data_IF_910940364051
#
_entry.id   IF_910940364051
#
_cell.length_a   1.000
_cell.length_b   1.000
_cell.length_c   1.000
_cell.angle_alpha   90.00
_cell.angle_beta   90.00
_cell.angle_gamma   90.00
#
_symmetry.space_group_name_H-M   'P 1'
#
loop_
_entity.id
_entity.type
_entity.pdbx_description
1 polymer ?
#
# COMPACT_ATOMS: atom_id res chain seq x y z
N UNK A 1 12.31 -21.85 2.96
CA UNK A 1 11.29 -22.02 2.13
C UNK A 1 12.03 -20.91 0.52
N UNK A 2 12.48 -20.73 0.60
CA UNK A 2 13.40 -19.74 -0.50
C UNK A 2 13.40 -20.05 -1.94
N UNK A 3 12.88 -21.60 -2.20
CA UNK A 3 13.05 -21.96 -3.63
C UNK A 3 11.95 -21.75 -4.35
N UNK A 4 10.81 -21.32 -4.13
CA UNK A 4 9.31 -21.07 -4.74
C UNK A 4 9.36 -19.37 -5.23
N UNK A 5 10.29 -18.59 -5.34
CA UNK A 5 10.42 -17.49 -5.78
C UNK A 5 11.36 -17.12 -6.51
N UNK A 6 11.57 -17.46 -7.75
CA UNK A 6 12.21 -17.11 -9.26
C UNK A 6 11.82 -15.63 -9.19
N UNK A 7 12.50 -14.19 -9.46
CA UNK A 7 11.82 -13.20 -9.45
C UNK A 7 11.95 -12.68 -11.17
N UNK A 8 11.32 -12.59 -11.50
CA UNK A 8 11.66 -12.23 -13.23
C UNK A 8 12.85 -11.97 -13.68
N UNK A 9 13.39 -13.24 -14.18
CA UNK A 9 14.53 -13.45 -15.11
C UNK A 9 15.07 -12.00 -16.11
N UNK A 10 14.74 -11.24 -16.12
CA UNK A 10 14.87 -10.17 -16.95
C UNK A 10 14.92 -8.52 -16.49
N UNK A 11 16.12 -8.00 -16.95
CA UNK A 11 16.69 -6.35 -16.33
C UNK A 11 15.27 -5.59 -16.68
N UNK A 12 14.07 -5.93 -17.54
CA UNK A 12 13.39 -4.75 -17.67
C UNK A 12 12.56 -5.06 -16.60
N UNK A 13 12.36 -5.85 -15.08
CA UNK A 13 11.57 -5.93 -14.35
C UNK A 13 12.16 -5.76 -13.12
N UNK A 14 13.66 -5.22 -12.90
CA UNK A 14 15.10 -5.41 -12.30
C UNK A 14 14.25 -3.92 -10.82
N UNK A 15 14.69 -3.84 -9.62
CA UNK A 15 14.23 -2.52 -8.96
C UNK A 15 14.84 -1.77 -9.71
N UNK A 16 13.78 -0.54 -9.56
CA UNK A 16 14.31 1.18 -10.91
C UNK A 16 15.82 1.62 -9.76
N UNK A 17 15.71 1.79 -8.70
CA UNK A 17 16.82 2.10 -8.11
C UNK A 17 17.55 0.93 -7.29
N UNK A 18 19.11 0.92 -7.69
CA UNK A 18 19.69 -0.04 -6.68
C UNK A 18 19.85 0.53 -5.47
N UNK A 19 20.45 -0.26 -4.57
CA UNK A 19 21.00 0.01 -3.29
C UNK A 19 21.57 0.73 -3.19
N UNK A 20 22.44 1.88 -2.18
CA UNK A 20 23.15 2.73 -1.83
C UNK A 20 24.16 1.60 -1.43
N UNK A 21 25.70 2.11 -2.18
CA UNK A 21 26.65 1.36 -1.39
C UNK A 21 27.04 2.15 -0.12
N UNK A 22 28.08 1.24 0.61
CA UNK A 22 28.41 1.86 1.80
C UNK A 22 29.21 3.32 2.03
N UNK A 23 29.76 3.83 0.93
CA UNK A 23 30.33 5.01 0.21
C UNK A 23 29.61 6.13 0.11
N UNK A 24 28.24 5.81 -0.75
CA UNK A 24 27.34 6.88 -1.30
C UNK A 24 26.47 7.01 0.13
N UNK A 25 25.99 5.97 0.86
CA UNK A 25 25.25 6.19 2.09
C UNK A 25 25.56 6.87 3.20
N UNK A 26 27.09 7.02 3.13
CA UNK A 26 27.49 7.95 3.94
C UNK A 26 28.21 9.46 3.68
N UNK A 27 28.14 9.12 2.45
CA UNK A 27 28.41 10.86 1.60
C UNK A 27 26.89 11.38 1.33
N UNK A 28 26.00 10.89 1.33
CA UNK A 28 24.66 11.51 0.96
C UNK A 28 24.07 11.55 2.66
N UNK A 29 24.44 10.64 3.86
CA UNK A 29 23.90 11.15 5.45
C UNK A 29 24.83 12.30 5.64
N UNK A 30 25.53 12.69 5.34
CA UNK A 30 26.97 13.82 5.55
C UNK A 30 25.97 14.94 4.79
N UNK A 31 25.33 15.33 4.08
CA UNK A 31 24.66 16.01 3.50
C UNK A 31 23.47 16.39 4.58
N UNK A 32 23.00 15.89 5.59
CA UNK A 32 22.13 15.96 6.32
C UNK A 32 22.60 17.42 7.43
N UNK A 33 21.41 17.94 7.15
CA UNK A 33 21.90 19.76 8.03
C UNK A 33 21.65 19.03 9.51
N UNK A 34 20.83 17.74 9.95
CA UNK A 34 20.45 17.55 11.53
C UNK A 34 19.75 18.87 11.93
N UNK A 35 18.54 19.14 11.31
CA UNK A 35 17.62 20.26 11.89
C UNK A 35 17.15 19.88 13.82
N UNK A 36 17.42 21.32 14.37
CA UNK A 36 16.88 20.54 15.76
C UNK A 36 15.39 20.31 15.68
N UNK A 37 14.30 21.08 14.86
CA UNK A 37 12.68 20.91 14.63
C UNK A 37 12.94 20.06 13.62
N UNK A 38 12.96 19.16 12.93
CA UNK A 38 13.29 19.03 12.24
C UNK A 38 12.16 18.44 11.33
N UNK A 39 11.78 19.30 9.79
CA UNK A 39 10.56 19.23 9.55
C UNK A 39 9.83 17.69 8.83
N UNK A 40 10.92 16.94 8.38
CA UNK A 40 11.22 15.38 7.68
C UNK A 40 10.43 14.90 8.48
N UNK A 41 10.57 14.64 10.28
CA UNK A 41 9.93 13.84 10.85
C UNK A 41 8.47 14.59 11.02
N UNK A 42 8.52 15.52 10.78
CA UNK A 42 6.66 16.35 11.08
C UNK A 42 5.71 15.31 9.46
N UNK A 43 6.55 15.24 8.61
CA UNK A 43 6.10 14.98 7.21
C UNK A 43 5.76 14.05 7.36
N UNK A 44 6.52 12.61 8.45
CA UNK A 44 6.79 11.23 8.19
C UNK A 44 5.33 10.72 9.14
N UNK A 45 4.28 10.38 8.68
CA UNK A 45 2.92 9.71 8.91
C UNK A 45 3.99 8.76 10.53
N UNK A 46 4.57 8.27 10.20
CA UNK A 46 4.47 7.12 11.71
C UNK A 46 5.89 8.15 12.58
N UNK A 47 6.48 9.15 11.88
CA UNK A 47 7.06 10.29 12.74
C UNK A 47 8.45 9.36 13.22
N UNK A 48 9.39 8.62 11.87
CA UNK A 48 10.37 8.39 12.00
C UNK A 48 11.57 9.38 12.49
N UNK A 49 12.46 9.16 13.39
CA UNK A 49 13.30 10.00 13.87
C UNK A 49 14.25 9.95 12.46
N UNK A 50 14.25 10.52 11.34
CA UNK A 50 15.12 10.66 10.60
C UNK A 50 16.55 11.55 10.83
N UNK A 51 17.02 12.35 11.26
CA UNK A 51 17.72 12.87 11.95
C UNK A 51 18.79 12.03 12.74
N UNK A 52 17.92 11.01 13.19
CA UNK A 52 18.86 10.01 14.38
C UNK A 52 19.30 8.80 13.47
N UNK A 53 18.67 8.41 12.75
CA UNK A 53 19.06 7.11 11.83
C UNK A 53 19.95 7.34 10.97
N UNK A 54 19.67 8.55 10.45
CA UNK A 54 20.46 9.06 9.03
C UNK A 54 22.17 9.50 9.56
N UNK A 55 22.08 9.89 11.00
CA UNK A 55 23.51 10.29 11.87
C UNK A 55 24.07 8.82 12.21
N UNK A 56 23.59 7.96 12.45
CA UNK A 56 23.90 6.66 12.59
C UNK A 56 24.20 5.76 11.22
N UNK A 57 23.94 6.00 10.30
CA UNK A 57 24.33 6.15 8.83
C UNK A 57 25.62 6.42 8.74
N UNK A 58 25.86 7.92 8.80
CA UNK A 58 27.34 8.39 8.46
C UNK A 58 28.28 7.54 9.94
N UNK A 59 27.91 7.53 11.33
CA UNK A 59 29.10 6.78 11.86
C UNK A 59 29.20 5.39 11.55
N UNK A 60 28.66 4.86 10.43
CA UNK A 60 28.58 3.20 10.60
C UNK A 60 27.76 2.11 11.37
N UNK A 61 27.02 2.60 11.99
CA UNK A 61 25.80 2.03 12.84
C UNK A 61 24.98 1.54 12.94
N UNK A 62 24.69 0.28 11.37
CA UNK A 62 23.83 0.44 10.72
C UNK A 62 22.87 -0.60 11.60
N UNK A 63 23.22 -1.13 12.60
CA UNK A 63 22.08 -2.47 13.04
C UNK A 63 21.48 -0.65 13.71
N UNK A 64 22.01 0.16 14.49
CA UNK A 64 21.42 0.92 15.79
C UNK A 64 20.23 1.80 14.40
N UNK A 65 20.71 2.17 13.47
CA UNK A 65 19.84 3.01 12.19
C UNK A 65 18.51 2.33 11.97
N UNK A 66 18.78 0.86 11.74
CA UNK A 66 17.67 0.17 11.43
C UNK A 66 16.51 -0.09 12.42
N UNK A 67 16.96 0.18 13.90
CA UNK A 67 16.35 -0.05 14.59
C UNK A 67 15.53 1.44 15.14
N UNK A 68 15.81 2.53 14.74
CA UNK A 68 15.58 3.83 15.06
C UNK A 68 14.09 3.83 13.79
N UNK A 69 14.65 3.57 12.92
CA UNK A 69 13.84 3.28 11.50
C UNK A 69 12.22 1.85 12.24
N UNK A 70 12.65 1.02 12.42
CA UNK A 70 11.75 0.07 12.68
C UNK A 70 10.74 -0.26 14.16
N UNK A 71 11.58 0.63 15.06
CA UNK A 71 11.06 1.54 16.43
C UNK A 71 9.31 2.12 15.57
N UNK A 72 9.64 2.86 14.52
CA UNK A 72 8.41 3.83 14.38
C UNK A 72 7.81 3.37 13.24
N UNK A 73 8.49 2.10 12.47
CA UNK A 73 7.68 2.05 11.44
C UNK A 73 8.53 0.46 10.75
N UNK A 74 7.17 -0.83 11.38
CA UNK A 74 7.62 -1.94 11.36
C UNK A 74 8.30 -2.45 9.66
N UNK A 75 7.28 -1.24 8.86
CA UNK A 75 7.04 -1.53 7.36
C UNK A 75 8.17 -0.91 6.66
N UNK A 76 9.60 -0.95 7.35
CA UNK A 76 10.71 0.05 6.84
C UNK A 76 11.70 -0.30 5.49
N UNK A 77 11.00 -1.52 5.15
CA UNK A 77 12.07 -1.90 3.85
C UNK A 77 10.74 -1.82 2.84
N UNK A 78 9.45 -1.93 3.16
CA UNK A 78 8.24 -1.74 1.93
C UNK A 78 8.50 -0.02 1.84
N UNK A 79 8.23 0.57 3.03
CA UNK A 79 8.01 2.15 3.09
C UNK A 79 9.49 2.96 2.69
N UNK A 80 10.57 1.98 2.03
CA UNK A 80 11.64 2.89 2.02
C UNK A 80 11.84 2.60 0.48
N UNK A 81 10.85 2.05 -0.19
CA UNK A 81 10.85 1.95 -1.75
C UNK A 81 9.27 2.73 -2.30
N UNK A 82 8.38 2.35 -1.40
CA UNK A 82 6.98 2.50 -1.98
C UNK A 82 6.56 4.07 -1.20
N UNK A 83 6.72 5.00 -0.57
CA UNK A 83 6.58 6.19 -0.21
C UNK A 83 6.58 6.86 -1.01
N UNK A 84 5.42 7.98 -1.28
CA UNK A 84 5.85 9.08 -1.72
C UNK A 84 7.00 10.06 -1.08
N UNK A 85 8.18 10.34 -0.89
CA UNK A 85 8.98 11.02 -0.29
C UNK A 85 8.91 12.76 -1.01
N UNK A 86 8.87 12.78 -1.72
CA UNK A 86 8.32 14.13 -2.23
C UNK A 86 6.86 14.85 -1.90
N UNK A 87 6.09 13.85 -1.35
CA UNK A 87 4.86 14.99 -0.39
C UNK A 87 4.83 14.67 0.52
N UNK A 88 5.96 13.88 1.21
CA UNK A 88 6.18 13.72 2.74
C UNK A 88 7.67 14.23 3.02
N UNK A 89 8.50 13.13 3.43
CA UNK A 89 9.71 13.68 4.30
C UNK A 89 10.44 14.25 3.66
N UNK A 90 11.24 13.54 2.24
CA UNK A 90 12.01 14.61 1.28
C UNK A 90 11.29 16.12 0.89
N UNK A 91 10.45 15.97 0.52
CA UNK A 91 9.31 17.35 0.37
C UNK A 91 9.42 18.22 1.40
N UNK A 92 9.56 17.99 2.49
CA UNK A 92 9.53 18.71 3.55
C UNK A 92 11.43 19.03 4.22
N UNK A 93 12.16 18.89 3.32
CA UNK A 93 13.71 18.53 3.72
C UNK A 93 13.89 19.85 3.75
N UNK A 94 14.22 20.35 4.87
CA UNK A 94 15.22 22.24 4.64
C UNK A 94 16.08 22.43 3.57
N UNK A 95 16.67 21.37 3.09
CA UNK A 95 18.13 21.37 1.82
C UNK A 95 17.09 21.13 0.41
N UNK A 96 15.64 21.10 0.47
CA UNK A 96 15.55 20.85 -0.79
C UNK A 96 15.34 22.32 -1.04
N UNK A 97 15.16 23.48 -0.58
CA UNK A 97 14.96 24.66 -0.99
C UNK A 97 15.47 25.30 -2.41
N UNK A 98 17.07 24.62 -1.50
CA UNK A 98 18.50 25.89 -2.54
C UNK A 98 18.90 24.34 -3.21
N UNK A 99 18.77 23.07 -3.10
CA UNK A 99 19.49 22.18 -3.23
C UNK A 99 18.93 21.14 -3.55
N UNK A 100 19.25 19.71 -3.97
CA UNK A 100 18.65 18.88 -4.18
C UNK A 100 18.02 18.12 -2.29
N UNK A 101 17.04 17.65 -1.90
CA UNK A 101 16.90 17.37 -0.81
C UNK A 101 17.21 15.95 -0.27
N UNK A 102 17.50 15.60 0.57
CA UNK A 102 18.04 14.35 1.42
C UNK A 102 17.82 13.51 0.94
N UNK A 103 18.57 12.00 0.59
CA UNK A 103 17.60 11.04 -0.49
C UNK A 103 17.05 9.81 0.59
N UNK A 104 16.38 10.39 1.80
CA UNK A 104 15.89 9.88 3.09
C UNK A 104 15.32 8.43 2.75
N UNK A 105 14.05 8.36 1.78
CA UNK A 105 14.06 6.38 1.26
C UNK A 105 15.43 5.83 0.87
N UNK A 106 16.36 6.21 0.44
CA UNK A 106 17.42 5.31 -0.30
C UNK A 106 18.09 5.30 1.23
N UNK A 107 18.01 6.21 2.11
CA UNK A 107 19.49 5.97 3.36
C UNK A 107 18.18 5.32 4.11
N UNK A 108 17.28 5.08 4.20
CA UNK A 108 16.41 3.95 5.09
C UNK A 108 16.35 2.68 4.46
N UNK A 109 16.34 2.68 3.13
CA UNK A 109 16.76 1.49 2.14
C UNK A 109 17.99 0.51 2.86
N UNK A 110 18.79 1.11 2.78
CA UNK A 110 20.14 1.23 3.19
C UNK A 110 20.37 0.60 4.48
N UNK A 111 19.72 0.87 5.53
CA UNK A 111 19.79 0.70 7.01
C UNK A 111 19.14 -0.74 7.41
N UNK A 112 17.95 -0.25 6.12
CA UNK A 112 16.77 -1.83 6.82
C UNK A 112 17.34 -3.10 6.07
N UNK A 113 17.72 -2.82 5.05
CA UNK A 113 18.43 -4.33 3.49
C UNK A 113 19.21 -4.92 4.51
N UNK A 114 20.36 -3.80 5.20
CA UNK A 114 21.12 -4.09 6.25
C UNK A 114 20.84 -5.65 7.05
N UNK A 115 20.05 -5.21 7.85
CA UNK A 115 19.34 -5.89 8.66
C UNK A 115 18.61 -7.02 7.99
N UNK A 116 17.60 -6.48 7.46
CA UNK A 116 17.10 -7.94 7.06
C UNK A 116 17.67 -8.95 5.86
N UNK A 117 18.65 -8.19 5.21
CA UNK A 117 19.40 -9.43 4.50
C UNK A 117 20.50 -10.26 4.96
N UNK A 118 20.90 -9.91 6.32
CA UNK A 118 21.56 -10.41 7.24
C UNK A 118 21.21 -11.43 8.28
N UNK A 119 19.91 -11.45 8.47
CA UNK A 119 18.79 -11.99 8.90
C UNK A 119 18.89 -11.66 10.66
N UNK A 120 19.40 -10.08 10.87
CA UNK A 120 19.67 -9.88 12.15
C UNK A 120 17.92 -9.16 12.82
N UNK A 121 17.85 -10.06 13.95
CA UNK A 121 16.64 -9.62 14.88
C UNK A 121 16.63 -8.72 15.38
N UNK A 122 15.90 -7.29 15.27
CA UNK A 122 15.75 -5.81 15.55
C UNK A 122 15.16 -6.08 16.85
N UNK A 123 13.94 -6.67 17.00
CA UNK A 123 12.96 -6.84 18.09
C UNK A 123 12.37 -8.21 18.47
N UNK A 124 12.38 -8.55 19.96
CA UNK A 124 11.72 -9.84 20.45
C UNK A 124 10.03 -9.53 20.88
N UNK A 125 9.29 -10.55 21.16
CA UNK A 125 8.38 -10.83 21.38
C UNK A 125 8.68 -10.06 23.11
N UNK A 126 7.31 -9.26 23.41
CA UNK A 126 7.56 -9.13 25.02
C UNK A 126 7.02 -10.48 25.94
N UNK A 127 7.30 -9.91 27.36
CA UNK A 127 6.92 -11.16 27.93
C UNK A 127 5.29 -11.65 28.10
N UNK A 128 4.72 -12.51 28.15
CA UNK A 128 3.43 -13.34 27.60
C UNK A 128 2.39 -12.58 28.35
N UNK A 129 1.54 -11.80 28.23
CA UNK A 129 0.60 -11.16 29.26
C UNK A 129 -0.92 -11.42 29.22
N UNK A 130 -1.02 -13.17 29.29
CA UNK A 130 -2.24 -13.72 28.80
C UNK A 130 -3.18 -13.42 28.25
N UNK A 131 -3.08 -12.50 27.09
CA UNK A 131 -4.12 -12.17 26.38
C UNK A 131 -3.91 -12.23 25.11
N UNK A 132 -5.18 -13.21 24.09
CA UNK A 132 -5.16 -12.99 22.69
C UNK A 132 -5.95 -12.09 21.75
N UNK A 133 -5.22 -11.58 20.72
CA UNK A 133 -5.92 -10.93 19.69
C UNK A 133 -5.64 -11.35 18.04
N UNK A 134 -6.94 -11.10 17.73
CA UNK A 134 -6.71 -11.99 16.31
C UNK A 134 -6.63 -10.52 15.07
N UNK A 135 -5.80 -10.52 14.04
CA UNK A 135 -5.70 -9.65 13.12
C UNK A 135 -6.22 -10.34 12.00
N UNK A 136 -7.47 -9.29 11.23
CA UNK A 136 -7.89 -9.76 10.07
C UNK A 136 -7.38 -9.18 8.50
N UNK A 137 -6.30 -9.88 7.93
CA UNK A 137 -5.75 -9.22 6.97
C UNK A 137 -4.30 -8.78 7.15
N UNK A 138 -3.70 -9.24 6.22
CA UNK A 138 -2.23 -9.31 6.10
C UNK A 138 -1.44 -7.77 5.69
N UNK A 139 -2.20 -6.91 5.08
CA UNK A 139 -2.46 -5.46 4.68
C UNK A 139 -0.79 -4.94 5.47
N UNK A 140 -0.13 -4.22 5.39
CA UNK A 140 0.73 -3.02 6.04
C UNK A 140 -0.20 -2.86 7.41
N UNK A 141 -1.28 -2.37 7.74
CA UNK A 141 -2.01 -1.54 9.10
C UNK A 141 -1.88 -3.28 9.98
N UNK A 142 -2.42 -4.04 9.26
CA UNK A 142 -2.33 -5.94 10.10
C UNK A 142 -0.79 -5.89 10.62
N UNK A 143 -0.27 -5.62 9.65
CA UNK A 143 1.09 -6.66 9.78
C UNK A 143 2.09 -5.45 10.89
N UNK A 144 1.92 -4.04 11.15
CA UNK A 144 2.12 -3.25 12.41
C UNK A 144 1.15 -3.33 13.41
N UNK A 145 -0.32 -3.97 13.41
CA UNK A 145 -0.55 -3.69 14.81
C UNK A 145 0.09 -5.10 15.23
N UNK A 146 0.15 -6.46 14.58
CA UNK A 146 0.37 -7.54 15.19
C UNK A 146 1.83 -7.89 15.51
N UNK A 147 2.64 -6.70 14.61
CA UNK A 147 4.09 -6.26 15.48
C UNK A 147 3.90 -5.67 17.13
N UNK A 148 3.32 -4.23 16.59
CA UNK A 148 3.37 -3.70 18.03
C UNK A 148 2.59 -4.17 19.25
N UNK A 149 1.54 -5.07 19.28
CA UNK A 149 1.09 -6.15 20.22
C UNK A 149 2.07 -7.53 20.78
N UNK A 150 2.44 -7.93 19.53
CA UNK A 150 3.60 -9.18 19.72
C UNK A 150 4.76 -8.40 20.41
N UNK A 151 5.53 -7.02 20.57
CA UNK A 151 6.24 -6.59 21.23
C UNK A 151 5.87 -5.80 22.81
N UNK A 152 4.57 -6.33 23.30
CA UNK A 152 4.07 -6.03 24.16
C UNK A 152 3.13 -7.43 25.20
N UNK A 153 3.51 -8.81 24.37
CA UNK A 153 3.75 -9.56 25.04
C UNK A 153 2.23 -10.59 24.77
N UNK A 154 1.50 -9.86 23.68
CA UNK A 154 0.04 -10.12 23.44
C UNK A 154 0.02 -11.91 22.65
N UNK A 155 -0.48 -12.46 22.78
CA UNK A 155 -0.49 -13.59 21.63
C UNK A 155 -1.27 -13.50 20.56
N UNK A 156 -0.03 -13.05 19.86
CA UNK A 156 -1.43 -12.36 18.42
C UNK A 156 -1.35 -13.88 17.09
N UNK A 157 -3.12 -13.85 16.46
CA UNK A 157 -2.91 -14.64 15.54
C UNK A 157 -3.52 -13.80 14.55
N UNK A 158 -2.59 -13.02 13.01
CA UNK A 158 -2.73 -12.70 12.38
C UNK A 158 -3.52 -13.57 11.05
N UNK A 159 -4.83 -13.07 10.40
CA UNK A 159 -5.64 -14.25 9.62
C UNK A 159 -5.50 -13.53 8.20
N UNK A 160 -5.02 -14.16 6.87
CA UNK A 160 -4.82 -13.95 5.61
C UNK A 160 -5.60 -14.66 5.02
N UNK A 161 -6.21 -14.12 3.71
CA UNK A 161 -7.08 -15.18 2.91
C UNK A 161 -6.40 -15.46 1.78
N UNK A 162 -4.77 -15.32 0.86
CA UNK A 162 -4.86 -15.58 0.53
C UNK A 162 -3.43 -16.46 1.05
N UNK A 163 -2.29 -16.83 -0.15
CA UNK A 163 -1.29 -18.15 -0.38
C UNK A 163 -0.41 -17.72 0.97
N UNK A 164 0.00 -15.81 0.47
CA UNK A 164 1.03 -15.56 1.05
C UNK A 164 0.73 -14.44 1.96
N UNK A 165 1.43 -13.89 3.44
CA UNK A 165 1.06 -12.11 3.55
C UNK A 165 1.17 -11.02 2.63
N UNK A 166 0.97 -10.21 3.48
CA UNK A 166 1.78 -8.50 2.98
C UNK A 166 1.12 -8.25 1.83
N UNK A 167 -0.78 -8.47 1.90
CA UNK A 167 -1.30 -7.71 0.83
C UNK A 167 -1.04 -7.13 0.06
N UNK A 168 -1.45 -5.67 -0.66
CA UNK A 168 -0.99 -5.16 -1.76
C UNK A 168 0.86 -5.04 -1.93
N UNK A 169 1.47 -5.02 -0.60
CA UNK A 169 2.53 -5.28 -1.04
C UNK A 169 3.05 -6.33 -1.61
N UNK A 170 2.95 -7.65 -1.36
CA UNK A 170 3.16 -8.87 -1.85
C UNK A 170 2.36 -8.91 -3.47
N UNK A 171 1.30 -8.52 -3.70
CA UNK A 171 0.24 -8.61 -4.91
C UNK A 171 -0.01 -7.63 -5.37
N UNK A 172 0.25 -6.20 -5.31
CA UNK A 172 -0.50 -4.87 -6.15
C UNK A 172 0.45 -3.70 -6.25
N UNK A 173 1.78 -4.22 -5.59
CA UNK A 173 2.95 -2.91 -6.02
C UNK A 173 3.47 -3.08 -6.98
N UNK A 174 3.91 -2.68 -8.20
CA UNK A 174 4.57 -3.28 -9.14
C UNK A 174 6.23 -3.76 -8.74
N UNK A 175 6.93 -4.74 -9.42
CA UNK A 175 7.76 -5.54 -9.07
C UNK A 175 8.98 -4.77 -8.87
N UNK A 176 9.17 -3.40 -9.94
CA UNK A 176 10.41 -2.53 -10.01
C UNK A 176 10.56 -1.61 -9.18
N UNK A 177 9.16 -1.50 -8.22
CA UNK A 177 9.28 -0.48 -7.01
C UNK A 177 9.32 -1.47 -5.68
N UNK A 178 8.77 -2.47 -5.51
CA UNK A 178 8.47 -3.22 -4.59
C UNK A 178 8.51 -5.09 -5.29
N UNK A 179 9.36 -5.65 -4.92
CA UNK A 179 9.68 -6.87 -5.53
C UNK A 179 9.27 -7.62 -4.16
N UNK A 180 8.45 -8.86 -4.34
CA UNK A 180 7.77 -9.84 -3.74
C UNK A 180 8.53 -9.92 -2.18
N UNK A 181 9.67 -10.14 -2.39
CA UNK A 181 11.03 -10.87 -1.37
C UNK A 181 11.49 -9.29 0.04
N UNK A 182 10.74 -8.10 -0.93
CA UNK A 182 10.68 -7.22 0.37
C UNK A 182 9.55 -7.61 1.40
N UNK A 183 8.43 -7.79 0.68
CA UNK A 183 7.04 -7.55 1.62
C UNK A 183 7.41 -8.88 2.51
N UNK A 184 7.65 -10.40 1.94
CA UNK A 184 7.73 -11.36 2.94
C UNK A 184 9.23 -11.43 3.55
N UNK A 185 10.15 -10.68 3.60
CA UNK A 185 11.01 -10.52 4.71
C UNK A 185 10.57 -9.65 6.00
N UNK A 186 9.83 -8.84 5.90
CA UNK A 186 9.27 -8.44 6.78
C UNK A 186 7.98 -9.03 7.37
N UNK A 187 7.38 -9.94 6.53
CA UNK A 187 6.47 -11.70 7.09
C UNK A 187 6.72 -12.00 7.90
N UNK A 188 8.07 -12.68 7.34
CA UNK A 188 9.28 -12.97 8.14
C UNK A 188 9.44 -12.73 9.25
N UNK A 189 9.61 -11.15 9.60
CA UNK A 189 10.25 -10.81 10.96
C UNK A 189 9.21 -10.97 11.76
N UNK A 190 7.46 -10.94 11.17
CA UNK A 190 7.00 -10.77 11.84
C UNK A 190 6.44 -12.28 12.46
N UNK A 191 6.90 -13.46 12.02
CA UNK A 191 7.09 -14.58 12.39
C UNK A 191 8.05 -15.11 13.62
N UNK A 192 9.06 -14.34 13.32
CA UNK A 192 10.44 -14.00 14.48
C UNK A 192 9.90 -14.03 15.48
N UNK A 193 9.41 -12.49 15.40
CA UNK A 193 7.90 -11.83 16.66
C UNK A 193 7.55 -12.77 17.38
N UNK A 194 7.30 -13.99 16.96
CA UNK A 194 6.13 -14.75 17.68
C UNK A 194 4.66 -14.69 17.18
N UNK A 195 4.35 -14.19 15.88
CA UNK A 195 3.14 -13.94 15.89
C UNK A 195 2.78 -15.07 15.15
N UNK A 196 1.75 -15.83 15.16
CA UNK A 196 0.94 -17.11 14.15
C UNK A 196 0.06 -16.41 12.96
N UNK A 197 0.68 -16.87 12.11
CA UNK A 197 0.49 -16.23 10.39
C UNK A 197 -0.66 -17.17 10.05
N UNK A 198 -1.69 -17.45 9.71
CA UNK A 198 -2.83 -17.93 9.36
C UNK A 198 -3.37 -17.75 7.90
N UNK A 199 -2.67 -18.58 7.01
CA UNK A 199 -3.42 -18.04 5.24
C UNK A 199 -4.38 -18.92 4.89
N UNK A 200 -5.21 -18.50 3.74
CA UNK A 200 -6.69 -19.21 3.64
C UNK A 200 -7.49 -19.01 4.64
N UNK A 201 -7.60 -17.71 5.62
CA UNK A 201 -8.67 -17.52 6.06
C UNK A 201 -9.58 -16.74 5.82
N UNK A 202 -10.67 -16.65 5.28
CA UNK A 202 -11.14 -15.15 5.07
C UNK A 202 -12.28 -14.58 5.95
N UNK A 203 -12.17 -13.58 6.41
CA UNK A 203 -13.47 -13.40 6.75
C UNK A 203 -14.61 -13.10 6.36
N UNK A 204 -15.85 -13.53 6.13
CA UNK A 204 -16.68 -13.47 5.11
C UNK A 204 -18.15 -12.75 5.53
N UNK A 205 -18.25 -13.00 7.02
CA UNK A 205 -19.69 -12.78 7.85
C UNK A 205 -20.07 -12.30 9.08
N UNK A 206 -20.63 -12.19 9.53
CA UNK A 206 -21.01 -11.80 10.77
C UNK A 206 -20.81 -12.63 12.07
N UNK A 207 -20.87 -13.86 11.73
CA UNK A 207 -21.02 -14.96 12.59
C UNK A 207 -19.39 -15.11 12.66
N UNK A 208 -18.77 -15.40 11.56
CA UNK A 208 -17.56 -15.14 11.75
C UNK A 208 -16.83 -14.25 12.41
N UNK A 209 -16.99 -12.94 12.24
CA UNK A 209 -16.42 -12.18 13.67
C UNK A 209 -16.77 -12.55 15.17
N UNK A 210 -17.90 -12.80 14.92
CA UNK A 210 -18.39 -13.18 16.68
C UNK A 210 -17.57 -14.45 17.00
N UNK A 211 -17.75 -15.41 16.32
CA UNK A 211 -16.60 -16.94 16.47
C UNK A 211 -14.82 -16.11 17.09
N UNK A 212 -14.56 -15.49 16.20
CA UNK A 212 -13.51 -14.41 16.75
C UNK A 212 -13.56 -13.47 18.31
N UNK A 213 -14.82 -12.64 18.04
CA UNK A 213 -14.60 -12.47 19.44
C UNK A 213 -14.68 -13.08 20.42
N UNK A 214 -15.42 -14.54 20.51
CA UNK A 214 -15.48 -15.91 21.51
C UNK A 214 -14.15 -15.69 21.86
N UNK A 215 -13.01 -16.25 21.03
CA UNK A 215 -11.61 -17.17 21.10
C UNK A 215 -10.42 -16.03 21.51
N UNK A 216 -10.71 -14.61 21.24
CA UNK A 216 -9.72 -13.60 21.26
C UNK A 216 -10.38 -12.26 21.95
N UNK A 217 -9.42 -11.63 22.61
CA UNK A 217 -9.93 -10.48 23.67
C UNK A 217 -10.18 -9.67 22.67
N UNK A 218 -9.26 -9.31 21.96
CA UNK A 218 -9.62 -8.16 20.72
C UNK A 218 -9.85 -8.74 19.00
N UNK A 219 -10.46 -7.94 18.53
CA UNK A 219 -10.02 -8.17 17.16
C UNK A 219 -9.59 -6.87 16.26
N UNK A 220 -8.90 -6.54 15.06
CA UNK A 220 -8.48 -6.17 14.19
C UNK A 220 -9.01 -6.62 12.80
N UNK A 221 -9.24 -5.02 12.44
CA UNK A 221 -9.77 -5.52 11.04
C UNK A 221 -8.79 -4.27 9.83
N UNK A 222 -8.37 -4.81 9.10
CA UNK A 222 -7.06 -4.43 7.92
C UNK A 222 -8.27 -5.06 6.21
N UNK A 223 -8.82 -4.88 6.19
CA UNK A 223 -9.86 -5.44 5.43
C UNK A 223 -9.39 -5.24 3.30
N UNK A 224 -9.01 -3.81 3.90
CA UNK A 224 -8.76 -2.69 2.69
C UNK A 224 -9.13 -2.69 1.67
N UNK A 225 -9.64 -2.87 0.62
CA UNK A 225 -10.68 -2.46 -0.30
C UNK A 225 -11.15 -3.30 -1.64
N UNK A 226 -12.37 -3.08 -1.96
CA UNK A 226 -12.90 -4.08 -2.58
C UNK A 226 -12.32 -4.37 -3.86
N UNK A 227 -13.02 -5.19 -4.96
CA UNK A 227 -12.85 -5.33 -6.12
C UNK A 227 -12.73 -4.20 -7.16
N UNK A 228 -12.09 -4.05 -8.41
CA UNK A 228 -12.18 -3.35 -9.31
C UNK A 228 -13.65 -3.07 -9.54
N UNK A 229 -14.53 -1.56 -9.85
CA UNK A 229 -15.75 -1.46 -10.07
C UNK A 229 -16.07 -1.89 -11.54
N UNK A 230 -16.97 -2.45 -11.59
CA UNK A 230 -17.71 -2.41 -13.08
C UNK A 230 -17.55 -1.08 -13.79
N UNK A 231 -17.54 -0.80 -14.93
CA UNK A 231 -17.46 0.47 -15.11
C UNK A 231 -18.59 0.75 -16.35
N UNK A 232 -19.73 -0.37 -16.40
CA UNK A 232 -21.09 -0.21 -16.89
C UNK A 232 -21.30 -0.16 -18.65
N UNK A 233 -19.99 -0.36 -19.06
CA UNK A 233 -20.07 -0.16 -20.48
C UNK A 233 -20.02 -1.53 -21.61
N UNK A 234 -20.61 -1.54 -22.56
CA UNK A 234 -20.42 -2.81 -23.59
C UNK A 234 -19.38 -3.34 -23.64
N UNK A 235 -19.20 -4.46 -23.78
CA UNK A 235 -17.91 -5.22 -23.83
C UNK A 235 -17.11 -5.25 -22.92
N UNK A 236 -17.34 -4.58 -21.53
CA UNK A 236 -15.90 -4.45 -20.39
C UNK A 236 -15.88 -5.84 -20.07
N UNK A 237 -16.23 -6.98 -20.22
CA UNK A 237 -15.45 -8.04 -20.09
C UNK A 237 -14.90 -8.91 -20.62
N UNK A 238 -14.30 -8.03 -21.67
CA UNK A 238 -12.92 -8.11 -22.18
C UNK A 238 -11.93 -7.18 -21.63
N UNK A 239 -12.14 -6.40 -20.69
CA UNK A 239 -11.01 -5.44 -20.47
C UNK A 239 -10.30 -6.40 -19.30
N UNK A 240 -9.14 -6.25 -19.09
CA UNK A 240 -7.92 -6.61 -18.38
C UNK A 240 -8.09 -6.15 -16.79
N UNK A 241 -7.62 -6.83 -15.46
CA UNK A 241 -7.68 -6.14 -14.28
C UNK A 241 -6.47 -5.53 -14.44
N UNK A 242 -6.12 -4.13 -14.14
CA UNK A 242 -5.11 -3.69 -13.54
C UNK A 242 -3.91 -4.10 -12.55
N UNK A 243 -5.13 -4.55 -11.16
CA UNK A 243 -4.61 -5.09 -10.47
C UNK A 243 -3.67 -6.37 -10.59
N UNK A 244 -4.46 -7.63 -11.17
CA UNK A 244 -4.01 -8.81 -11.66
C UNK A 244 -3.13 -8.93 -13.11
N UNK A 245 -2.80 -7.42 -13.35
CA UNK A 245 -1.69 -7.93 -14.75
C UNK A 245 -0.48 -6.93 -13.52
N UNK A 246 -0.35 -6.06 -12.45
CA UNK A 246 0.55 -6.13 -11.84
C UNK A 246 1.26 -7.54 -10.86
N UNK A 247 -0.26 -8.03 -10.45
CA UNK A 247 0.19 -8.98 -9.51
C UNK A 247 0.73 -10.21 -10.25
N UNK A 248 0.29 -10.97 -12.00
CA UNK A 248 0.91 -11.59 -12.73
C UNK A 248 2.13 -11.05 -12.90
N UNK A 249 2.48 -9.20 -13.29
CA UNK A 249 3.98 -9.28 -13.24
C UNK A 249 5.35 -9.63 -12.19
N UNK A 250 4.59 -9.86 -10.47
CA UNK A 250 5.66 -10.10 -9.52
C UNK A 250 5.73 -11.57 -9.96
N UNK A 251 4.83 -12.61 -10.37
CA UNK A 251 5.02 -13.86 -10.13
C UNK A 251 5.11 -14.77 -11.51
N UNK A 252 4.66 -14.33 -12.41
CA UNK A 252 5.03 -15.20 -13.17
C UNK A 252 4.87 -14.37 -15.05
N UNK A 253 5.50 -13.70 -15.74
CA UNK A 253 5.67 -13.24 -17.14
C UNK A 253 4.92 -13.99 -18.05
N UNK A 254 5.27 -14.69 -17.87
CA UNK A 254 4.71 -15.89 -19.26
C UNK A 254 3.22 -15.97 -19.07
N UNK A 255 2.44 -15.63 -18.29
CA UNK A 255 0.97 -15.89 -17.86
C UNK A 255 0.62 -14.60 -18.51
N UNK A 256 1.35 -13.45 -18.81
CA UNK A 256 0.64 -11.81 -19.37
C UNK A 256 0.17 -11.91 -20.84
N UNK A 257 -1.02 -11.82 -21.07
CA UNK A 257 -1.32 -12.03 -22.76
C UNK A 257 -1.55 -10.93 -22.41
N UNK A 258 -0.58 -9.64 -23.43
CA UNK A 258 -1.55 -8.71 -23.72
C UNK A 258 -1.23 -8.09 -25.18
N UNK A 259 -1.64 -7.91 -26.16
CA UNK A 259 -1.66 -7.17 -27.32
C UNK A 259 -0.16 -6.17 -27.56
N UNK A 260 -0.58 -5.67 -28.72
CA UNK A 260 0.68 -4.94 -29.06
C UNK A 260 0.25 -3.88 -28.96
N UNK A 261 -0.91 -2.94 -28.66
CA UNK A 261 -1.25 -1.74 -28.29
C UNK A 261 -2.21 -1.94 -27.28
N UNK A 262 -2.10 -1.08 -26.27
CA UNK A 262 -2.42 -1.40 -24.78
C UNK A 262 -2.85 -0.12 -24.38
N UNK A 263 -4.51 -0.21 -24.40
CA UNK A 263 -5.16 0.86 -23.71
C UNK A 263 -5.27 0.97 -22.19
N UNK A 264 -4.74 1.71 -21.27
CA UNK A 264 -5.07 1.74 -19.96
C UNK A 264 -5.95 2.82 -19.11
N UNK A 265 -7.21 2.35 -18.82
CA UNK A 265 -8.18 3.29 -18.17
C UNK A 265 -7.84 3.67 -16.86
N UNK A 266 -7.82 4.94 -16.60
CA UNK A 266 -7.55 5.70 -15.00
C UNK A 266 -5.92 6.48 -15.17
N UNK A 267 -5.69 7.24 -13.87
CA UNK A 267 -4.57 7.89 -14.08
C UNK A 267 -4.07 8.06 -12.72
N UNK A 268 -4.42 6.78 -11.80
CA UNK A 268 -3.79 6.77 -10.79
C UNK A 268 -2.87 5.83 -10.04
N UNK A 269 -1.94 5.78 -9.10
CA UNK A 269 -0.77 4.99 -9.54
C UNK A 269 -0.75 3.27 -9.74
N UNK A 270 -1.99 2.97 -9.77
CA UNK A 270 -2.41 1.66 -10.04
C UNK A 270 -2.31 1.45 -11.52
N UNK A 271 -2.79 2.69 -12.30
CA UNK A 271 -2.98 2.92 -13.72
C UNK A 271 -1.51 2.98 -14.08
N UNK A 272 -0.81 3.79 -13.05
CA UNK A 272 1.11 3.93 -14.09
C UNK A 272 1.28 2.68 -13.75
N UNK A 273 1.02 2.22 -12.98
CA UNK A 273 2.26 0.33 -12.53
C UNK A 273 1.55 -0.44 -13.69
N UNK A 274 -0.16 -0.53 -14.14
CA UNK A 274 -0.28 -1.31 -15.17
C UNK A 274 0.37 -0.90 -16.74
N UNK A 275 -0.02 0.41 -16.47
CA UNK A 275 0.69 1.10 -17.83
C UNK A 275 2.25 1.03 -17.77
N UNK A 276 2.88 0.73 -17.04
CA UNK A 276 4.25 0.94 -16.94
C UNK A 276 4.87 -1.14 -17.34
N UNK A 277 4.10 -2.15 -16.78
CA UNK A 277 3.85 -3.21 -16.97
C UNK A 277 3.99 -3.64 -18.25
N UNK A 278 2.75 -3.45 -18.69
CA UNK A 278 2.29 -3.14 -20.29
C UNK A 278 3.64 -2.76 -21.33
N UNK A 279 4.25 -1.94 -20.75
CA UNK A 279 5.27 -1.11 -21.80
C UNK A 279 6.43 -1.74 -21.30
N UNK A 280 6.86 -2.37 -20.58
CA UNK A 280 8.21 -2.77 -19.96
C UNK A 280 8.08 -4.64 -20.80
N UNK A 281 6.66 -4.93 -20.97
CA UNK A 281 6.59 -6.01 -21.60
C UNK A 281 7.19 -5.67 -23.69
N UNK A 282 7.06 -4.61 -23.54
CA UNK A 282 7.13 -3.89 -25.26
C UNK A 282 6.14 -3.64 -26.08
N UNK A 283 4.66 -3.31 -25.41
CA UNK A 283 3.70 -2.54 -26.35
C UNK A 283 3.72 -1.45 -26.25
N UNK A 284 2.99 -0.85 -27.23
CA UNK A 284 2.66 0.97 -27.11
C UNK A 284 1.24 0.77 -26.14
N UNK A 285 1.47 1.97 -25.33
CA UNK A 285 0.95 1.88 -24.22
C UNK A 285 0.28 3.04 -24.23
N UNK A 286 -1.01 3.61 -24.20
CA UNK A 286 -1.96 5.04 -24.40
C UNK A 286 -2.79 4.84 -22.97
N UNK A 287 -2.31 5.36 -21.60
CA UNK A 287 -3.39 5.86 -20.92
C UNK A 287 -4.36 6.49 -20.91
N UNK A 288 -5.34 6.43 -20.73
CA UNK A 288 -6.87 7.25 -21.15
C UNK A 288 -7.65 7.69 -19.62
N UNK A 289 -7.68 8.79 -19.83
CA UNK A 289 -8.00 9.65 -18.58
C UNK A 289 -9.32 10.74 -18.63
N UNK A 290 -10.42 10.30 -17.97
CA UNK A 290 -12.13 11.66 -17.72
C UNK A 290 -11.56 12.83 -18.08
N UNK A 291 -10.07 12.86 -17.28
CA UNK A 291 -9.76 14.80 -17.02
C UNK A 291 -8.59 14.96 -17.39
N UNK A 292 -7.89 16.41 -17.27
CA UNK A 292 -6.89 16.17 -17.28
C UNK A 292 -5.80 16.10 -16.65
N UNK A 293 -4.30 16.50 -16.90
CA UNK A 293 -2.99 16.32 -16.35
C UNK A 293 -3.26 16.37 -14.87
N UNK A 294 -4.10 17.85 -14.31
CA UNK A 294 -3.82 18.55 -13.17
C UNK A 294 -4.50 17.67 -12.01
N UNK A 295 -5.87 17.25 -12.49
CA UNK A 295 -6.45 16.19 -11.89
C UNK A 295 -5.77 14.60 -11.52
N UNK A 296 -4.83 14.44 -11.93
CA UNK A 296 -4.36 12.84 -11.74
C UNK A 296 -4.31 13.11 -11.01
N UNK A 297 -4.34 11.40 -9.56
CA UNK A 297 -4.10 11.12 -8.45
C UNK A 297 -3.04 10.03 -8.35
N UNK A 298 -2.45 10.14 -9.02
CA UNK A 298 -0.79 9.32 -9.21
C UNK A 298 -0.06 10.65 -9.39
N UNK A 299 1.04 9.86 -8.15
CA UNK A 299 2.19 11.03 -8.04
C UNK A 299 2.90 11.59 -9.05
N UNK A 300 3.45 12.75 -8.84
CA UNK A 300 3.99 13.48 -10.46
C UNK A 300 5.09 12.79 -10.52
N UNK A 301 6.00 12.42 -9.92
CA UNK A 301 7.08 11.53 -10.21
C UNK A 301 6.78 10.21 -10.91
N UNK A 302 5.63 9.35 -10.74
CA UNK A 302 4.96 8.59 -10.67
C UNK A 302 4.74 8.61 -12.24
N UNK A 303 4.22 9.78 -12.68
CA UNK A 303 3.50 9.86 -14.02
C UNK A 303 4.90 10.93 -14.97
N UNK A 304 5.97 11.63 -14.51
CA UNK A 304 6.88 12.02 -15.30
C UNK A 304 7.82 10.45 -15.37
N UNK A 305 7.64 9.93 -14.45
CA UNK A 305 8.52 8.34 -14.69
C UNK A 305 7.81 7.85 -16.02
N UNK A 306 6.35 7.50 -16.11
CA UNK A 306 5.43 7.08 -16.97
C UNK A 306 5.99 7.97 -18.81
N UNK A 307 5.86 9.09 -18.70
CA UNK A 307 6.45 9.95 -20.12
C UNK A 307 7.52 9.32 -19.82
N UNK A 308 9.05 9.10 -19.25
CA UNK A 308 9.89 8.71 -19.73
C UNK A 308 10.70 7.32 -20.22
N UNK A 309 9.04 6.44 -19.97
CA UNK A 309 8.87 5.38 -20.27
C UNK A 309 7.95 5.18 -21.81
N UNK A 310 7.75 6.60 -22.27
CA UNK A 310 7.21 6.32 -23.25
C UNK A 310 5.80 6.22 -23.72
N UNK A 311 5.26 6.19 -22.63
CA UNK A 311 3.51 6.09 -22.12
C UNK A 311 2.63 7.51 -22.49
N UNK A 312 1.64 7.29 -23.43
CA UNK A 312 1.10 8.19 -24.20
C UNK A 312 0.14 8.51 -23.23
N UNK A 313 -0.33 9.53 -23.17
CA UNK A 313 -1.66 10.02 -22.46
C UNK A 313 -2.81 10.58 -23.41
N UNK A 314 -3.99 9.64 -23.07
CA UNK A 314 -5.00 10.76 -23.63
C UNK A 314 -6.07 11.00 -22.71
N UNK A 315 -5.90 12.47 -22.42
CA UNK A 315 -6.49 13.44 -21.19
C UNK A 315 -7.95 13.71 -21.89
N UNK A 316 -9.04 14.16 -21.20
CA UNK A 316 -10.62 14.68 -21.34
C UNK A 316 -10.93 13.75 -22.17
N UNK A 317 -10.81 12.53 -21.65
CA UNK A 317 -11.21 11.24 -22.59
C UNK A 317 -11.71 9.98 -21.62
N UNK A 318 -13.15 9.65 -22.25
CA UNK A 318 -13.76 8.94 -21.26
C UNK A 318 -14.45 7.63 -22.26
N UNK A 319 -13.39 6.48 -22.05
CA UNK A 319 -14.45 4.99 -22.39
C UNK A 319 -15.96 4.74 -21.97
N UNK A 320 -16.44 4.71 -23.54
CA UNK A 320 -18.41 4.44 -23.45
C UNK A 320 -18.62 2.67 -23.96
N UNK A 321 -17.60 2.41 -24.22
CA UNK A 321 -17.77 1.06 -24.76
C UNK A 321 -16.26 -0.25 -25.52
N UNK A 322 -15.63 -1.30 -25.35
CA UNK A 322 -15.36 -1.79 -25.91
C UNK A 322 -15.22 -2.43 -27.46
N UNK A 323 -14.79 -2.31 -28.44
CA UNK A 323 -14.62 -2.58 -30.08
C UNK A 323 -14.21 -3.88 -30.06
N UNK A 324 -15.23 -5.04 -30.28
CA UNK A 324 -14.89 -6.51 -30.28
C UNK A 324 -15.02 -7.18 -32.01
N UNK A 325 -14.64 -7.73 -32.27
CA UNK A 325 -14.50 -8.71 -33.48
C UNK A 325 -13.80 -9.91 -33.70
N UNK A 326 -14.80 -10.58 -33.90
CA UNK A 326 -14.39 -12.19 -33.67
C UNK A 326 -13.58 -12.29 -32.54
N UNK A 327 -14.71 -12.09 -31.74
CA UNK A 327 -14.02 -12.39 -29.92
C UNK A 327 -12.51 -11.53 -29.35
N UNK A 328 -12.06 -10.66 -30.34
CA UNK A 328 -10.78 -10.08 -30.15
C UNK A 328 -10.93 -8.62 -29.97
N UNK A 329 -10.72 -7.88 -28.97
CA UNK A 329 -10.50 -6.53 -28.87
C UNK A 329 -9.81 -6.18 -30.40
N UNK A 330 -10.68 -4.27 -30.54
CA UNK A 330 -10.33 -3.87 -31.72
C UNK A 330 -9.76 -2.74 -31.93
N UNK A 331 -10.38 -2.50 -30.72
CA UNK A 331 -10.78 -0.64 -29.87
C UNK A 331 -11.41 -0.22 -28.73
N UNK A 332 -11.37 0.83 -28.40
CA UNK A 332 -11.72 1.32 -27.56
C UNK A 332 -12.27 2.51 -27.60
N UNK A 333 -13.36 2.45 -27.46
CA UNK A 333 -14.49 3.28 -28.25
C UNK A 333 -14.81 4.66 -26.98
N UNK A 334 -14.44 5.58 -27.11
CA UNK A 334 -14.55 6.91 -26.53
C UNK A 334 -15.14 8.22 -26.65
N UNK A 335 -15.53 9.19 -25.73
CA UNK A 335 -16.14 10.47 -26.24
C UNK A 335 -14.93 11.51 -25.28
N UNK A 336 -15.14 12.75 -26.20
CA UNK A 336 -14.23 13.70 -25.08
C UNK A 336 -15.35 14.16 -24.31
N UNK A 337 -14.85 14.69 -23.20
CA UNK A 337 -14.80 15.26 -21.99
C UNK A 337 -14.82 16.72 -21.98
N UNK A 338 -15.62 17.39 -21.37
CA UNK A 338 -15.41 19.25 -20.86
C UNK A 338 -15.15 18.88 -19.01
N UNK A 339 -14.76 19.50 -18.66
CA UNK A 339 -14.48 19.87 -16.96
C UNK A 339 -15.87 20.32 -16.70
N UNK A 340 -16.74 19.97 -15.91
CA UNK A 340 -17.81 20.56 -15.03
C UNK A 340 -17.58 21.07 -13.47
N UNK A 341 -18.60 20.96 -13.17
CA UNK A 341 -18.43 21.58 -11.21
C UNK A 341 -17.87 20.13 -11.11
N UNK A 342 -17.04 20.63 -9.62
CA UNK A 342 -16.93 19.62 -8.65
C UNK A 342 -17.39 18.87 -8.19
N UNK A 343 -16.95 17.42 -8.38
CA UNK A 343 -18.11 15.64 -7.82
C UNK A 343 -17.90 15.65 -6.40
N UNK A 344 -18.77 14.52 -6.17
CA UNK A 344 -18.33 14.44 -4.55
C UNK A 344 -16.82 14.13 -4.13
N UNK A 345 -16.21 13.93 -4.88
CA UNK A 345 -14.23 13.99 -4.38
C UNK A 345 -14.19 15.37 -4.21
N UNK A 346 -14.63 15.98 -4.66
CA UNK A 346 -14.50 17.62 -4.58
C UNK A 346 -13.63 17.99 -6.65
N UNK A 347 -13.45 16.81 -6.92
CA UNK A 347 -12.32 17.22 -8.32
C UNK A 347 -13.71 17.58 -9.71
N UNK A 348 -13.07 18.42 -10.74
CA UNK A 348 -14.15 18.53 -11.85
C UNK A 348 -14.76 17.30 -12.62
N UNK A 349 -16.30 17.51 -12.40
CA UNK A 349 -16.87 16.18 -13.29
C UNK A 349 -16.60 16.32 -14.41
N UNK A 350 -16.48 15.30 -15.04
CA UNK A 350 -16.34 14.78 -16.67
C UNK A 350 -18.19 15.13 -16.98
N UNK A 351 -18.00 16.12 -18.07
CA UNK A 351 -19.46 16.50 -18.54
C UNK A 351 -18.67 15.77 -20.56
N UNK A 352 -19.55 14.76 -20.65
CA UNK A 352 -19.95 14.51 -22.17
C UNK A 352 -20.43 15.36 -23.14
N UNK A 353 -18.90 15.43 -23.96
CA UNK A 353 -19.24 16.21 -25.43
C UNK A 353 -19.79 15.73 -26.40
N UNK A 354 -21.78 15.64 -26.75
CA UNK A 354 -22.49 15.37 -27.58
C UNK A 354 -21.56 15.12 -28.94
N UNK A 355 -21.36 14.33 -30.18
CA UNK A 355 -21.23 14.24 -31.09
C UNK A 355 -19.60 14.20 -31.62
N UNK A 356 -18.89 13.88 -29.83
CA UNK A 356 -17.60 13.44 -30.12
C UNK A 356 -16.80 12.71 -30.35
N UNK A 357 -17.47 11.32 -30.24
CA UNK A 357 -17.08 9.93 -29.96
C UNK A 357 -16.21 9.63 -31.50
N UNK A 358 -15.52 8.32 -30.67
CA UNK A 358 -14.17 8.49 -31.41
C UNK A 358 -13.72 6.79 -30.57
N UNK A 359 -13.01 6.08 -31.64
CA UNK A 359 -12.00 5.06 -31.33
C UNK A 359 -10.84 5.00 -31.38
N UNK A 360 -9.91 4.72 -30.17
CA UNK A 360 -8.65 4.18 -30.10
C UNK A 360 -8.29 2.88 -30.38
N UNK A 361 -7.68 3.10 -31.55
CA UNK A 361 -7.20 1.74 -31.86
C UNK A 361 -6.29 0.59 -30.60
N UNK A 362 -7.01 -0.51 -30.32
CA UNK A 362 -5.95 -1.13 -29.06
C UNK A 362 -6.52 -2.68 -30.07
N UNK A 363 -5.40 -3.48 -29.26
CA UNK A 363 -5.71 -5.17 -29.14
C UNK A 363 -5.83 -5.22 -27.34
N UNK A 364 -5.73 -5.01 -27.03
CA UNK A 364 -5.71 -4.96 -25.11
C UNK A 364 -6.41 -3.61 -24.27
N UNK A 365 -7.52 -4.00 -23.63
CA UNK A 365 -7.64 -2.76 -22.68
C UNK A 365 -7.66 -3.01 -21.09
N UNK A 366 -7.15 -2.37 -20.17
CA UNK A 366 -6.86 -2.56 -19.18
C UNK A 366 -7.44 -1.79 -18.13
N UNK A 367 -8.10 -2.09 -16.80
CA UNK A 367 -9.29 -1.46 -16.29
C UNK A 367 -8.27 -1.09 -15.32
N UNK A 368 -7.90 0.09 -14.90
CA UNK A 368 -7.33 0.77 -13.22
C UNK A 368 -8.19 1.98 -12.98
N UNK A 369 -9.34 1.82 -12.56
CA UNK A 369 -10.46 2.60 -11.97
C UNK A 369 -10.95 2.88 -10.53
N UNK A 370 -9.99 2.05 -9.77
CA UNK A 370 -9.90 2.31 -8.23
C UNK A 370 -10.72 0.68 -7.94
N UNK A 371 -10.60 0.57 -6.57
CA UNK A 371 -11.59 -0.29 -6.02
C UNK A 371 -12.99 0.17 -5.28
N UNK A 372 -14.04 -0.81 -5.22
CA UNK A 372 -14.75 -0.50 -4.47
C UNK A 372 -14.66 -0.35 -3.26
N UNK A 373 -15.54 -0.19 -2.30
CA UNK A 373 -15.34 0.21 -0.70
C UNK A 373 -15.78 -0.71 -0.39
N UNK A 374 -15.29 -0.96 0.71
CA UNK A 374 -14.91 -2.55 1.79
C UNK A 374 -16.98 -2.96 1.96
N UNK A 375 -17.60 -3.52 0.95
CA UNK A 375 -18.92 -3.54 1.17
C UNK A 375 -18.90 -4.62 2.35
N UNK A 376 -18.27 -5.76 2.95
CA UNK A 376 -18.48 -6.37 3.99
C UNK A 376 -18.40 -5.80 5.71
N UNK A 377 -18.43 -4.60 5.40
CA UNK A 377 -18.10 -3.82 6.88
C UNK A 377 -19.25 -3.62 7.10
N UNK A 378 -20.63 -3.19 6.08
CA UNK A 378 -22.23 -3.34 6.64
C UNK A 378 -22.52 -4.53 7.01
N UNK A 379 -21.97 -5.48 6.41
CA UNK A 379 -22.48 -7.52 6.46
C UNK A 379 -22.33 -7.84 7.94
N UNK A 380 -20.88 -7.29 8.32
CA UNK A 380 -19.97 -7.30 9.81
C UNK A 380 -20.91 -6.60 11.15
N UNK A 381 -21.97 -5.60 10.89
CA UNK A 381 -22.91 -4.83 11.25
C UNK A 381 -22.18 -3.79 11.64
N UNK A 382 -20.85 -3.37 11.27
CA UNK A 382 -20.34 -2.16 11.74
C UNK A 382 -21.04 -0.54 11.20
N UNK A 383 -20.75 0.33 11.64
CA UNK A 383 -21.37 1.57 11.22
C UNK A 383 -20.50 1.82 10.20
N UNK A 384 -20.47 2.73 9.32
CA UNK A 384 -19.96 3.06 8.33
C UNK A 384 -20.55 4.42 7.19
N UNK A 385 -18.99 4.93 7.05
CA UNK A 385 -19.69 6.72 6.80
C UNK A 385 -19.07 6.84 5.25
N UNK A 386 -19.71 6.79 4.39
CA UNK A 386 -19.60 7.21 2.75
C UNK A 386 -19.14 5.85 2.34
N UNK A 387 -19.58 4.58 2.85
CA UNK A 387 -18.99 3.29 2.74
C UNK A 387 -17.78 2.61 3.41
N UNK A 388 -16.61 3.81 4.23
CA UNK A 388 -15.51 3.35 4.71
C UNK A 388 -16.22 2.54 5.79
N UNK A 389 -15.11 2.67 7.09
CA UNK A 389 -15.54 1.54 8.53
C UNK A 389 -16.12 2.96 8.80
N UNK A 390 -16.45 3.38 9.91
CA UNK A 390 -15.89 4.21 11.01
C UNK A 390 -15.63 4.11 12.45
N UNK A 391 -14.42 4.81 12.51
CA UNK A 391 -13.99 4.84 13.50
C UNK A 391 -13.50 5.96 14.30
N UNK A 392 -12.93 6.16 15.36
CA UNK A 392 -12.23 7.00 16.14
C UNK A 392 -11.17 7.29 16.10
N UNK A 393 -10.25 8.20 16.39
CA UNK A 393 -8.94 8.74 17.05
C UNK A 393 -8.15 7.88 16.71
N UNK A 394 -8.63 6.81 17.98
CA UNK A 394 -8.16 5.77 18.14
C UNK A 394 -8.09 4.64 17.63
N UNK A 395 -9.23 4.60 16.65
CA UNK A 395 -9.04 3.68 15.46
C UNK A 395 -10.31 2.45 16.19
N UNK A 396 -11.00 2.82 17.45
CA UNK A 396 -12.37 1.82 17.93
C UNK A 396 -13.63 2.23 17.02
N UNK A 397 -13.92 0.93 16.69
CA UNK A 397 -15.65 1.14 15.37
C UNK A 397 -16.49 0.73 16.39
N UNK A 398 -17.46 1.29 15.78
CA UNK A 398 -18.88 1.02 16.81
C UNK A 398 -19.26 -0.31 17.39
N UNK A 399 -18.44 -1.32 17.42
CA UNK A 399 -18.45 -2.65 18.17
C UNK A 399 -17.43 -2.59 18.76
N UNK A 400 -17.78 -3.59 19.92
CA UNK A 400 -16.60 -3.65 21.56
C UNK A 400 -16.14 -4.79 21.03
N UNK A 401 -14.45 -4.04 21.65
CA UNK A 401 -13.40 -4.60 21.22
C UNK A 401 -12.96 -5.28 19.51
N UNK A 402 -13.71 -4.43 18.98
CA UNK A 402 -13.45 -4.04 17.33
C UNK A 402 -12.77 -2.89 17.21
N UNK A 403 -11.51 -3.05 16.67
CA UNK A 403 -11.11 -1.88 15.85
C UNK A 403 -10.80 -2.33 14.12
N UNK A 404 -10.35 -1.00 13.53
CA UNK A 404 -9.75 -0.98 11.90
C UNK A 404 -9.08 0.02 12.02
N UNK A 405 -8.55 -0.29 10.85
CA UNK A 405 -7.17 0.33 10.10
C UNK A 405 -6.76 0.30 8.24
N UNK A 406 -5.79 1.12 7.98
CA UNK A 406 -5.91 0.92 6.40
C UNK A 406 -6.40 1.39 5.80
N UNK A 407 -6.92 1.21 4.39
CA UNK A 407 -7.37 1.68 3.33
C UNK A 407 -9.18 1.40 3.73
N UNK A 408 -9.51 0.78 4.20
CA UNK A 408 -11.05 0.06 4.54
C UNK A 408 -11.41 1.68 5.59
N UNK A 409 -10.81 2.40 6.14
CA UNK A 409 -11.53 3.42 6.74
C UNK A 409 -11.22 4.51 6.46
N UNK A 410 -10.34 4.79 5.68
CA UNK A 410 -10.15 6.30 4.77
C UNK A 410 -10.90 6.74 3.73
N UNK A 411 -11.30 7.42 4.80
CA UNK A 411 -12.90 7.95 3.66
C UNK A 411 -12.74 9.52 3.73
N UNK A 412 -11.09 10.39 3.69
CA UNK A 412 -10.53 11.16 3.47
C UNK A 412 -8.97 11.03 2.62
N UNK A 413 -8.49 11.81 1.95
CA UNK A 413 -7.14 11.96 1.83
C UNK A 413 -6.65 10.39 1.05
N UNK A 414 -5.23 10.43 0.56
CA UNK A 414 -4.89 9.45 -0.14
C UNK A 414 -4.72 8.63 0.98
N UNK A 415 -4.75 7.18 0.37
CA UNK A 415 -4.70 5.63 0.96
C UNK A 415 -2.85 5.71 0.84
N UNK A 416 -2.12 5.50 1.49
CA UNK A 416 -0.47 5.00 1.71
C UNK A 416 -0.04 4.20 2.75
N UNK A 417 1.34 3.53 1.84
CA UNK A 417 1.48 2.35 2.92
C UNK A 417 2.19 3.02 4.32
N UNK A 418 2.25 3.88 4.67
CA UNK A 418 3.01 4.34 5.41
C UNK A 418 1.87 5.19 6.70
N UNK A 419 0.84 5.38 5.56
CA UNK A 419 -0.52 5.51 7.09
C UNK A 419 -1.23 4.57 7.26
N UNK A 420 -1.09 3.73 6.81
CA UNK A 420 -1.97 1.74 6.99
C UNK A 420 -0.90 1.52 8.52
N UNK A 421 0.33 1.64 7.84
CA UNK A 421 1.45 1.26 9.00
C UNK A 421 0.92 2.41 10.20
N UNK A 422 0.54 3.38 10.22
CA UNK A 422 0.65 4.33 11.35
C UNK A 422 -0.60 3.98 11.86
N UNK A 423 -2.02 3.45 11.18
CA UNK A 423 -3.02 3.21 11.57
C UNK A 423 -2.59 1.85 12.44
N UNK A 424 -1.87 0.85 11.72
CA UNK A 424 -1.83 -0.20 13.10
C UNK A 424 -0.82 -0.13 14.25
N UNK A 425 -0.15 1.37 14.36
CA UNK A 425 0.58 1.38 15.55
C UNK A 425 -0.50 2.27 16.60
N UNK A 426 -1.46 3.21 16.38
CA UNK A 426 -2.62 3.65 16.72
C UNK A 426 -3.41 2.89 17.38
N UNK A 427 -3.98 1.69 16.21
CA UNK A 427 -5.21 0.45 17.52
C UNK A 427 -4.14 -0.13 18.16
N UNK A 428 -3.20 -0.56 18.13
CA UNK A 428 -2.13 -1.53 18.97
C UNK A 428 -2.29 -0.79 20.44
N UNK A 429 -2.01 0.14 19.81
CA UNK A 429 -1.64 1.26 21.30
C UNK A 429 -3.49 1.43 21.87
N UNK A 430 -4.41 1.57 21.34
CA UNK A 430 -6.10 1.17 21.94
C UNK A 430 -6.10 0.10 22.14
N UNK A 431 -5.67 -0.97 21.33
CA UNK A 431 -6.32 -2.41 21.90
C UNK A 431 -5.69 -2.50 23.11
N UNK A 432 -4.06 -2.12 23.42
CA UNK A 432 -3.67 -2.50 24.66
C UNK A 432 -4.19 -1.84 25.87
N UNK A 433 -4.56 -0.35 25.37
CA UNK A 433 -5.12 0.37 26.75
C UNK A 433 -6.24 -0.23 27.07
N UNK A 434 -7.27 -0.34 26.50
CA UNK A 434 -8.55 -0.64 26.93
C UNK A 434 -8.42 -2.30 27.65
N UNK A 435 -7.66 -3.24 26.62
CA UNK A 435 -7.45 -4.54 27.62
C UNK A 435 -6.84 -4.17 28.72
N UNK A 436 -5.72 -3.52 29.19
CA UNK A 436 -5.40 -3.40 29.92
C UNK A 436 -6.33 -2.60 31.49
N UNK A 437 -7.30 -1.69 30.90
CA UNK A 437 -8.22 -1.13 32.12
C UNK A 437 -9.34 -2.17 32.31
N UNK A 438 -9.71 -2.94 31.34
CA UNK A 438 -10.45 -4.32 31.66
C UNK A 438 -9.90 -5.41 32.74
N UNK A 439 -8.60 -5.59 32.38
CA UNK A 439 -8.07 -6.98 33.59
C UNK A 439 -7.93 -5.71 34.81
N UNK A 440 -7.44 -4.72 34.61
CA UNK A 440 -7.60 -3.79 35.96
C UNK A 440 -9.02 -3.40 36.89
N UNK A 441 -9.93 -3.66 36.12
CA UNK A 441 -11.55 -3.34 36.44
C UNK A 441 -11.55 -5.22 37.13
N UNK A 442 -11.52 -5.65 36.25
CA UNK A 442 -11.43 -7.09 36.62
C UNK A 442 -11.10 -7.84 38.20
N UNK A 443 -10.02 -7.20 38.37
CA UNK A 443 -8.93 -7.57 39.46
C UNK A 443 -9.72 -7.04 40.58
N UNK A 444 -9.94 -5.19 40.65
CA UNK A 444 -10.81 -4.33 41.43
C UNK A 444 -11.87 -5.16 41.68
N UNK A 445 -12.85 -5.46 40.93
CA UNK A 445 -14.33 -6.31 41.23
C UNK A 445 -14.30 -7.52 41.84
N UNK A 446 -12.70 -8.21 42.13
CA UNK A 446 -12.61 -9.70 42.48
C UNK A 446 -12.18 -9.31 43.39
N UNK A 447 -12.06 -8.02 44.28
CA UNK A 447 -11.55 -7.76 45.35
C UNK A 447 -10.12 -8.17 45.69
N UNK A 448 -9.25 -8.36 44.84
CA UNK A 448 -7.72 -8.54 45.33
C UNK A 448 -6.97 -7.25 45.33
#
# INVERSE_FOLDING_TARGET
MTERFSPPNSDRFAEIYPPMTEQEAVVEANRCLYCYDAPCLQACPTHIDIPTFIRKIATGNLRGSAKTILEANFLGGTCARVCPVEELCEGACVLGKDHEPIQIGRLQRHAVDFVQLKGIEVFQAGPPNGMKVAVVGSGPAGISTAAELAKRGYAVTLFEKRDLAGGLSTYGIIVLREPVEVAQREVESLKHLGVDIRTGYELTSREGLDALLTEFDAVFLGLGLGAVPAMGMPNEEHALDGIELIEKSKFDLSSIHVGDRVAVIGAGNTAVDAATVARRLGRDVTMVYRRGESEMTAYRHEYEFALLEGIKYEFYTQPIGIEVENGRVTGLKCIKVALGEPDASGRPAPVLVAGSEFVIPCDSVVKAVGQEKPALATELGLAVHKGYIEVDDDLRTSLANVYAGGDCVRVRGNATTVMATQDGKIAARAIHGDLQAKLQAAISAAGV
#
